data_IF_631998772064
#
_entry.id   IF_631998772064
#
_cell.length_a   1.000
_cell.length_b   1.000
_cell.length_c   1.000
_cell.angle_alpha   90.00
_cell.angle_beta   90.00
_cell.angle_gamma   90.00
#
_symmetry.space_group_name_H-M   'P 1'
#
loop_
_entity.id
_entity.type
_entity.pdbx_description
1 polymer ?
#
# COMPACT_ATOMS: atom_id res chain seq x y z
N UNK A 1 -1.76 22.55 30.72
CA UNK A 1 -1.07 22.55 29.50
C UNK A 1 -2.28 21.59 29.18
N UNK A 2 -3.24 22.05 28.30
CA UNK A 2 -4.04 21.45 27.89
C UNK A 2 -3.36 20.05 27.17
N UNK A 3 -4.51 18.51 26.93
CA UNK A 3 -3.96 17.69 26.40
C UNK A 3 -4.01 17.67 24.78
N UNK A 4 -3.21 16.96 24.39
CA UNK A 4 -3.49 17.03 22.65
C UNK A 4 -4.56 16.56 22.35
N UNK A 5 -5.24 15.34 22.58
CA UNK A 5 -6.30 14.76 22.65
C UNK A 5 -7.52 15.60 22.54
N UNK A 6 -7.54 16.56 23.58
CA UNK A 6 -8.49 17.52 24.14
C UNK A 6 -8.26 18.23 23.32
N UNK A 7 -7.46 18.91 22.75
CA UNK A 7 -7.66 20.33 22.02
C UNK A 7 -7.86 19.56 20.41
N UNK A 8 -7.74 18.91 19.80
CA UNK A 8 -8.02 17.69 18.53
C UNK A 8 -9.55 17.92 18.93
N UNK A 9 -10.15 17.14 19.57
CA UNK A 9 -11.66 17.07 20.09
C UNK A 9 -12.22 18.52 20.02
N UNK A 10 -11.52 19.76 20.90
CA UNK A 10 -12.17 20.87 20.95
C UNK A 10 -12.31 21.57 18.97
N UNK A 11 -11.08 20.95 18.33
CA UNK A 11 -11.34 21.88 17.08
C UNK A 11 -11.94 21.07 16.22
N UNK A 12 -12.07 19.55 16.43
CA UNK A 12 -12.54 18.65 15.37
C UNK A 12 -14.57 19.13 15.61
N UNK A 13 -14.61 19.59 16.57
CA UNK A 13 -16.07 19.42 17.61
C UNK A 13 -16.59 21.41 16.70
N UNK A 14 -15.68 21.69 16.40
CA UNK A 14 -16.47 23.40 15.27
C UNK A 14 -16.48 22.73 14.06
N UNK A 15 -16.20 21.79 13.46
CA UNK A 15 -16.47 21.11 12.15
C UNK A 15 -18.03 21.27 11.89
N UNK A 16 -18.25 21.25 10.05
CA UNK A 16 -19.67 20.49 10.06
C UNK A 16 -20.04 18.85 10.70
N UNK A 17 -21.07 18.35 10.18
CA UNK A 17 -20.63 16.76 10.67
C UNK A 17 -20.00 16.52 9.34
N UNK A 18 -20.27 16.66 7.64
CA UNK A 18 -19.66 16.55 6.48
C UNK A 18 -17.84 16.59 6.86
N UNK A 19 -17.26 17.29 7.71
CA UNK A 19 -16.07 17.57 7.78
C UNK A 19 -15.72 17.24 8.73
N UNK A 20 -16.01 16.81 9.85
CA UNK A 20 -15.85 15.92 11.06
C UNK A 20 -15.48 14.03 10.55
N UNK A 21 -16.30 13.89 9.83
CA UNK A 21 -16.36 12.35 9.10
C UNK A 21 -15.38 11.94 8.12
N UNK A 22 -15.29 13.35 7.38
CA UNK A 22 -13.58 13.72 6.52
C UNK A 22 -12.43 13.37 7.31
N UNK A 23 -12.43 14.22 8.44
CA UNK A 23 -11.48 14.45 9.41
C UNK A 23 -10.81 12.62 9.92
N UNK A 24 -12.17 12.13 10.52
CA UNK A 24 -12.50 10.87 10.88
C UNK A 24 -11.54 9.86 9.67
N UNK A 25 -12.43 9.84 8.90
CA UNK A 25 -11.45 8.78 7.54
C UNK A 25 -9.91 9.17 7.12
N UNK A 26 -9.29 10.66 7.64
CA UNK A 26 -8.36 11.22 7.57
C UNK A 26 -6.92 10.18 8.67
N UNK A 27 -7.64 10.35 9.87
CA UNK A 27 -7.34 10.17 10.92
C UNK A 27 -7.32 8.39 11.00
N UNK A 28 -7.51 7.74 10.46
CA UNK A 28 -8.00 6.24 10.32
C UNK A 28 -6.67 5.82 8.94
N UNK A 29 -6.49 6.60 7.95
CA UNK A 29 -5.98 5.77 6.87
C UNK A 29 -4.46 6.43 7.71
N UNK A 30 -4.14 7.63 8.48
CA UNK A 30 -2.85 7.39 9.33
C UNK A 30 -2.79 6.31 10.58
N UNK A 31 -3.65 5.70 10.93
CA UNK A 31 -3.27 4.52 11.38
C UNK A 31 -3.27 3.22 10.33
N UNK A 32 -3.46 3.47 9.46
CA UNK A 32 -3.52 2.61 8.13
C UNK A 32 -2.09 2.75 7.63
N UNK A 33 -1.20 3.80 8.01
CA UNK A 33 -0.45 4.54 7.10
C UNK A 33 1.38 3.60 6.15
N UNK A 34 1.10 2.50 6.56
CA UNK A 34 1.22 1.61 5.81
C UNK A 34 0.46 0.41 5.66
N UNK A 35 0.15 -0.13 4.04
CA UNK A 35 -0.47 -1.45 4.21
C UNK A 35 0.24 -2.68 5.53
N UNK A 36 -0.13 -3.19 5.76
CA UNK A 36 0.61 -4.24 7.26
C UNK A 36 0.88 -5.17 6.25
N UNK A 37 2.05 -5.37 5.61
CA UNK A 37 2.20 -6.85 4.79
C UNK A 37 1.98 -7.90 5.22
N UNK A 38 1.84 -8.79 4.66
CA UNK A 38 1.17 -9.96 5.32
C UNK A 38 2.46 -10.56 6.00
N UNK A 39 2.42 -11.85 6.31
CA UNK A 39 3.45 -12.80 7.09
C UNK A 39 3.73 -13.26 6.26
N UNK A 40 4.99 -13.07 5.33
CA UNK A 40 5.64 -14.41 4.38
C UNK A 40 5.47 -15.43 4.23
N UNK A 41 5.44 -16.20 5.63
CA UNK A 41 5.15 -17.67 5.78
C UNK A 41 3.36 -17.87 4.86
N UNK A 42 2.64 -16.99 4.83
CA UNK A 42 1.46 -17.28 4.30
C UNK A 42 1.75 -17.02 2.66
N UNK A 43 2.48 -16.58 2.31
CA UNK A 43 2.78 -16.70 0.92
C UNK A 43 3.77 -17.70 0.21
N UNK A 44 3.95 -18.79 1.15
CA UNK A 44 4.46 -19.84 0.76
C UNK A 44 3.44 -20.90 0.17
N UNK A 45 2.49 -20.21 0.38
CA UNK A 45 1.51 -21.33 -0.61
C UNK A 45 1.43 -21.06 -2.30
N UNK A 46 1.58 -19.68 -2.85
CA UNK A 46 2.01 -19.63 -3.74
C UNK A 46 3.32 -19.92 -4.79
N UNK A 47 4.33 -20.56 -3.60
CA UNK A 47 5.50 -21.10 -3.98
C UNK A 47 5.03 -22.62 -5.07
N UNK A 48 5.51 -22.10 -6.51
CA UNK A 48 5.24 -23.04 -7.56
C UNK A 48 4.13 -22.89 -8.16
N UNK A 49 3.04 -21.66 -7.65
CA UNK A 49 2.05 -21.63 -8.52
C UNK A 49 1.74 -21.11 -9.88
N UNK A 50 2.79 -20.49 -9.87
CA UNK A 50 2.98 -20.24 -11.66
C UNK A 50 2.80 -20.93 -12.58
N UNK A 51 2.24 -21.31 -13.63
CA UNK A 51 1.74 -22.39 -14.32
C UNK A 51 2.59 -21.94 -15.71
N UNK A 52 3.20 -22.89 -16.58
CA UNK A 52 3.56 -22.52 -17.61
C UNK A 52 3.54 -21.60 -18.34
N UNK A 53 2.00 -21.34 -18.76
CA UNK A 53 1.10 -20.27 -19.43
C UNK A 53 1.67 -18.71 -18.93
N UNK A 54 0.79 -18.72 -17.84
CA UNK A 54 1.62 -17.49 -17.04
C UNK A 54 2.90 -17.06 -16.82
N UNK A 55 3.88 -18.39 -16.70
CA UNK A 55 5.20 -17.74 -17.03
C UNK A 55 6.03 -17.45 -18.66
N UNK A 56 5.04 -17.97 -19.31
CA UNK A 56 5.61 -17.65 -20.72
C UNK A 56 4.91 -16.04 -20.95
N UNK A 57 3.12 -15.75 -21.08
CA UNK A 57 3.29 -14.42 -20.88
C UNK A 57 3.89 -13.24 -20.00
N UNK A 58 4.06 -13.90 -19.31
CA UNK A 58 5.65 -12.89 -18.42
C UNK A 58 6.36 -12.76 -19.18
N UNK A 59 6.85 -13.56 -19.70
CA UNK A 59 8.60 -13.09 -20.21
C UNK A 59 8.17 -12.78 -21.49
N UNK A 60 7.51 -12.68 -22.22
CA UNK A 60 6.35 -12.11 -23.39
C UNK A 60 6.32 -10.56 -23.38
N UNK A 61 6.06 -10.39 -22.19
CA UNK A 61 6.15 -9.06 -21.89
C UNK A 61 6.69 -7.69 -21.40
N UNK A 62 7.99 -8.81 -20.76
CA UNK A 62 8.89 -8.69 -20.67
C UNK A 62 10.36 -8.37 -21.35
N UNK A 63 9.80 -8.71 -22.54
CA UNK A 63 10.96 -9.00 -24.00
C UNK A 63 10.30 -7.63 -24.60
N UNK A 64 9.21 -7.54 -24.58
CA UNK A 64 8.54 -6.61 -25.46
C UNK A 64 8.54 -4.99 -25.02
N UNK A 65 8.52 -4.88 -23.59
CA UNK A 65 8.24 -3.37 -23.13
C UNK A 65 9.32 -3.47 -22.14
N UNK A 66 10.29 -4.22 -21.69
CA UNK A 66 11.72 -3.45 -20.95
C UNK A 66 12.66 -3.50 -21.87
N UNK A 67 13.59 -2.18 -21.49
CA UNK A 67 15.22 -2.44 -21.81
C UNK A 67 16.03 -3.67 -21.59
N UNK A 68 16.94 -3.95 -22.18
CA UNK A 68 17.50 -5.04 -22.15
C UNK A 68 19.21 -4.59 -21.33
N UNK A 69 19.25 -5.70 -20.24
CA UNK A 69 20.89 -4.67 -19.65
C UNK A 69 21.70 -5.40 -20.54
N UNK A 70 22.77 -4.66 -21.03
CA UNK A 70 24.03 -4.72 -21.41
C UNK A 70 24.81 -4.99 -20.24
N UNK A 71 24.94 -6.24 -20.67
CA UNK A 71 26.38 -6.90 -19.61
C UNK A 71 27.19 -6.63 -19.55
N UNK A 72 28.17 -6.13 -20.49
CA UNK A 72 29.58 -5.62 -20.66
C UNK A 72 29.54 -4.41 -20.51
N UNK A 73 28.77 -3.54 -19.81
CA UNK A 73 28.76 -2.26 -19.75
C UNK A 73 28.29 -1.96 -18.01
N UNK A 74 29.04 -2.92 -17.55
CA UNK A 74 29.09 -3.24 -15.86
C UNK A 74 31.23 -2.95 -15.53
#
# INVERSE_FOLDING_TARGET
MMDIRDRIAAEVGKLSPEMQEQVLRFVSSLVSGVPKGENGAILREFSGSLDRKSAHEMIQAIEEACEQVDAAEW
#
